data_IF_094094463899
#
_entry.id   IF_094094463899
#
_cell.length_a   1.000
_cell.length_b   1.000
_cell.length_c   1.000
_cell.angle_alpha   90.00
_cell.angle_beta   90.00
_cell.angle_gamma   90.00
#
_symmetry.space_group_name_H-M   'P 1'
#
loop_
_entity.id
_entity.type
_entity.pdbx_description
1 polymer ?
#
# COMPACT_ATOMS: atom_id res chain seq x y z
N UNK A 1 -1.41 18.35 -51.16
CA UNK A 1 -1.72 17.68 -50.55
C UNK A 1 -1.20 17.87 -49.17
N UNK A 2 -1.20 18.36 -48.08
CA UNK A 2 -0.36 18.48 -46.84
C UNK A 2 -0.77 17.36 -46.02
N UNK A 3 0.57 16.63 -45.49
CA UNK A 3 0.51 15.63 -44.77
C UNK A 3 0.07 16.32 -43.51
N UNK A 4 -0.78 16.00 -42.12
CA UNK A 4 -0.77 16.88 -41.24
C UNK A 4 0.62 16.11 -40.14
N UNK A 5 1.08 17.25 -39.62
CA UNK A 5 2.05 17.24 -38.45
C UNK A 5 1.61 16.55 -37.42
N UNK A 6 2.86 15.09 -37.43
CA UNK A 6 2.39 14.37 -36.11
C UNK A 6 2.11 15.29 -34.80
N UNK A 7 1.18 15.08 -34.46
CA UNK A 7 1.05 15.63 -32.47
C UNK A 7 2.30 14.87 -31.85
N UNK A 8 3.09 15.97 -31.26
CA UNK A 8 3.89 15.90 -30.18
C UNK A 8 2.92 15.10 -29.05
N UNK A 9 2.75 13.83 -28.52
CA UNK A 9 2.49 13.75 -27.52
C UNK A 9 2.68 14.04 -26.35
N UNK A 10 2.16 14.62 -25.83
CA UNK A 10 1.88 15.26 -24.81
C UNK A 10 2.56 14.39 -23.61
N UNK A 11 4.03 14.35 -22.71
CA UNK A 11 4.38 13.53 -22.20
C UNK A 11 3.32 14.11 -20.79
N UNK A 12 2.40 12.81 -20.74
CA UNK A 12 1.82 12.95 -19.33
C UNK A 12 2.61 12.76 -18.20
N UNK A 13 3.23 14.09 -17.26
CA UNK A 13 4.22 13.48 -16.42
C UNK A 13 3.50 12.69 -14.93
N UNK A 14 4.05 11.76 -14.83
CA UNK A 14 3.27 10.97 -13.68
C UNK A 14 3.90 11.82 -12.51
N UNK A 15 4.00 10.75 -11.40
CA UNK A 15 4.27 11.48 -9.93
C UNK A 15 5.39 10.19 -9.82
N UNK A 16 6.53 10.21 -9.87
CA UNK A 16 7.29 9.46 -9.50
C UNK A 16 8.20 9.36 -8.38
N UNK A 17 7.85 7.68 -7.62
CA UNK A 17 8.68 7.43 -6.46
C UNK A 17 9.37 6.81 -6.68
N UNK A 18 10.91 7.12 -5.94
CA UNK A 18 12.01 6.14 -6.45
C UNK A 18 12.50 5.87 -4.54
N UNK A 19 12.63 4.58 -4.48
CA UNK A 19 13.76 4.24 -3.57
C UNK A 19 14.90 3.31 -3.38
N UNK A 20 15.88 4.03 -2.75
CA UNK A 20 17.23 3.19 -3.25
C UNK A 20 17.22 2.57 -1.79
N UNK A 21 18.10 1.10 -2.05
CA UNK A 21 18.41 0.37 -1.09
C UNK A 21 20.02 0.08 -0.69
N UNK A 22 20.55 -0.09 0.23
CA UNK A 22 21.63 -0.86 0.50
C UNK A 22 21.64 -2.52 0.11
N UNK A 23 22.46 -2.20 -0.88
CA UNK A 23 22.10 -4.19 -1.57
C UNK A 23 22.20 -5.08 -0.37
N UNK A 24 23.13 -4.71 0.34
CA UNK A 24 23.95 -5.80 1.64
C UNK A 24 22.43 -6.05 3.15
N UNK A 25 22.30 -5.07 3.21
CA UNK A 25 21.01 -4.92 4.40
C UNK A 25 19.58 -4.39 4.07
N UNK A 26 19.57 -4.21 3.04
CA UNK A 26 18.14 -4.15 2.54
C UNK A 26 17.78 -2.46 3.18
N UNK A 27 18.47 -2.10 3.25
CA UNK A 27 18.42 -0.49 4.61
C UNK A 27 17.67 0.68 3.67
N UNK A 28 16.66 1.46 3.59
CA UNK A 28 16.38 2.49 2.59
C UNK A 28 17.69 3.35 2.63
N UNK A 29 18.42 4.03 1.64
CA UNK A 29 19.17 4.63 1.30
C UNK A 29 18.65 5.78 1.35
N UNK A 30 18.31 6.52 0.28
CA UNK A 30 17.59 7.78 0.19
C UNK A 30 15.97 7.34 -0.75
N UNK A 31 15.00 8.28 -0.70
CA UNK A 31 13.35 8.18 -1.17
C UNK A 31 13.30 9.76 -1.74
N UNK A 32 12.62 9.63 -2.66
CA UNK A 32 12.15 10.68 -3.41
C UNK A 32 10.88 10.21 -3.73
N UNK A 33 10.00 11.17 -3.77
CA UNK A 33 8.48 11.64 -4.11
C UNK A 33 8.65 12.42 -5.02
N UNK A 34 8.46 12.68 -6.41
CA UNK A 34 8.34 14.08 -7.44
C UNK A 34 6.96 14.30 -7.99
N UNK A 35 6.61 15.15 -7.53
CA UNK A 35 5.54 15.36 -8.65
C UNK A 35 5.65 15.41 -9.72
N UNK A 36 4.36 15.78 -11.19
CA UNK A 36 4.33 15.74 -12.24
C UNK A 36 5.02 17.64 -12.50
N UNK A 37 5.08 17.96 -11.60
CA UNK A 37 6.35 19.55 -11.84
C UNK A 37 7.13 19.53 -11.56
N UNK A 38 7.57 18.59 -11.06
CA UNK A 38 9.09 18.58 -10.55
C UNK A 38 9.40 18.61 -9.16
N UNK A 39 8.65 19.09 -8.43
CA UNK A 39 8.80 19.25 -7.18
C UNK A 39 8.71 18.65 -6.12
N UNK A 40 10.07 17.80 -5.58
CA UNK A 40 9.75 17.30 -4.94
C UNK A 40 8.72 16.98 -3.41
N UNK A 41 8.20 16.33 -3.03
CA UNK A 41 7.29 16.27 -2.10
C UNK A 41 8.28 15.45 -0.44
N UNK A 42 8.22 16.36 0.40
CA UNK A 42 8.47 15.15 1.84
C UNK A 42 7.56 14.56 2.26
N UNK A 43 7.54 13.11 2.80
CA UNK A 43 7.31 12.37 3.57
C UNK A 43 7.65 12.05 4.86
N UNK A 44 7.27 12.20 6.04
CA UNK A 44 6.93 11.83 7.53
C UNK A 44 6.42 11.11 7.56
N UNK A 45 7.19 9.26 8.02
CA UNK A 45 6.28 8.23 8.36
C UNK A 45 7.03 8.30 9.55
N UNK A 46 5.69 7.82 10.91
CA UNK A 46 5.75 7.92 12.29
C UNK A 46 5.07 6.48 12.62
N UNK A 47 5.76 5.73 13.10
CA UNK A 47 5.72 4.30 13.31
C UNK A 47 4.93 4.38 15.08
N UNK A 48 3.48 4.98 15.54
CA UNK A 48 2.93 5.11 16.32
C UNK A 48 2.38 4.03 17.31
N UNK A 49 1.95 4.23 18.48
CA UNK A 49 1.64 3.13 19.84
C UNK A 49 0.20 2.87 19.14
N UNK A 50 -0.98 3.44 18.37
CA UNK A 50 -1.89 2.98 18.15
C UNK A 50 -2.15 2.89 16.79
N UNK A 51 -1.54 3.79 15.76
CA UNK A 51 -1.39 3.44 14.12
C UNK A 51 0.00 3.78 14.07
N UNK A 52 0.17 3.50 12.42
CA UNK A 52 1.00 4.35 11.49
C UNK A 52 0.16 5.26 11.11
N UNK A 53 1.47 6.47 10.48
CA UNK A 53 0.45 7.46 9.63
C UNK A 53 2.23 8.26 8.64
N UNK A 54 1.43 8.55 7.74
CA UNK A 54 2.34 9.26 7.04
C UNK A 54 1.88 10.64 6.51
N UNK A 55 2.63 11.76 7.09
CA UNK A 55 2.39 13.16 6.78
C UNK A 55 3.38 13.75 5.83
N UNK A 56 2.60 14.22 4.90
CA UNK A 56 3.23 15.68 3.66
C UNK A 56 2.43 16.92 3.67
N UNK A 57 3.16 17.79 2.90
CA UNK A 57 2.11 18.81 2.41
C UNK A 57 2.34 18.68 0.53
N UNK A 58 1.12 18.56 0.43
CA UNK A 58 0.59 18.56 -1.06
C UNK A 58 1.00 19.51 -2.08
N UNK A 59 0.69 19.73 -3.57
CA UNK A 59 1.10 20.32 -4.69
C UNK A 59 -0.15 21.55 -4.20
N UNK A 60 -0.86 21.43 -3.75
CA UNK A 60 -1.79 22.57 -3.53
C UNK A 60 -1.74 23.31 -2.23
N UNK A 61 -0.44 22.97 -1.43
CA UNK A 61 0.44 23.27 -0.05
C UNK A 61 -0.21 23.04 1.09
N UNK A 62 -1.22 22.47 0.99
CA UNK A 62 -2.53 21.73 2.08
C UNK A 62 -1.51 21.05 2.75
N UNK A 63 -1.82 20.12 3.82
CA UNK A 63 -1.12 19.01 4.70
C UNK A 63 -2.16 18.18 4.56
N UNK A 64 -1.31 16.96 4.52
CA UNK A 64 -2.22 15.51 4.50
C UNK A 64 -1.30 14.75 5.52
N UNK A 65 -2.23 13.78 5.92
CA UNK A 65 -1.86 12.75 6.92
C UNK A 65 -2.55 11.70 6.14
N UNK A 66 -2.22 10.50 6.06
CA UNK A 66 -2.57 8.81 5.88
C UNK A 66 -2.90 8.75 7.58
N UNK A 67 -3.10 7.96 8.13
CA UNK A 67 -3.59 6.89 9.46
C UNK A 67 -3.89 5.83 8.87
N UNK A 68 -3.37 4.74 9.92
CA UNK A 68 -4.01 3.14 9.83
C UNK A 68 -5.26 3.09 10.70
N UNK A 69 -5.73 2.26 10.71
CA UNK A 69 -6.71 1.86 11.51
C UNK A 69 -5.80 1.66 13.05
N UNK A 70 -5.37 1.03 13.21
CA UNK A 70 -4.22 0.41 14.11
C UNK A 70 -2.46 0.09 13.95
N UNK A 71 -1.88 0.04 15.07
CA UNK A 71 -0.61 0.20 14.69
C UNK A 71 -0.31 -1.49 14.08
N UNK A 72 0.92 -1.11 13.38
CA UNK A 72 1.55 -2.51 12.14
C UNK A 72 1.85 -3.36 13.11
N UNK A 73 1.89 -4.46 13.35
CA UNK A 73 2.55 -5.79 14.26
C UNK A 73 2.24 -6.98 13.21
N UNK A 74 3.26 -7.73 12.81
CA UNK A 74 3.59 -8.72 11.76
C UNK A 74 2.71 -10.18 13.31
N UNK A 75 3.51 -9.28 14.75
CA UNK A 75 3.43 -10.37 15.56
C UNK A 75 2.36 -10.43 16.53
N UNK A 76 1.27 -9.49 16.67
CA UNK A 76 0.46 -8.98 17.66
C UNK A 76 -0.91 -8.56 16.84
N UNK A 77 -1.15 -9.98 15.67
CA UNK A 77 -2.32 -9.78 15.05
C UNK A 77 -2.90 -8.49 14.24
N UNK A 78 -2.13 -7.40 14.24
CA UNK A 78 -2.35 -5.94 13.57
C UNK A 78 -2.00 -6.40 12.26
N UNK A 79 -1.94 -7.16 11.19
CA UNK A 79 -1.26 -6.95 10.16
C UNK A 79 -1.10 -6.42 9.12
N UNK A 80 -0.41 -5.88 8.03
CA UNK A 80 -0.11 -5.43 6.94
C UNK A 80 -1.70 -5.10 6.26
N UNK A 81 -1.87 -6.85 5.51
CA UNK A 81 -3.02 -7.37 5.01
C UNK A 81 -4.49 -7.29 5.49
N UNK A 82 -4.72 -6.49 6.65
CA UNK A 82 -5.85 -6.57 7.57
C UNK A 82 -5.69 -4.80 7.97
N UNK A 83 -4.89 -4.26 7.51
CA UNK A 83 -4.64 -2.62 7.85
C UNK A 83 -5.61 -1.80 7.09
N UNK A 84 -6.45 -1.11 7.25
CA UNK A 84 -7.15 0.21 6.70
C UNK A 84 -6.57 1.35 7.10
N UNK A 85 -6.53 2.13 5.81
CA UNK A 85 -6.55 3.41 6.08
C UNK A 85 -7.02 4.82 5.75
N UNK A 86 -6.66 6.08 6.17
CA UNK A 86 -7.97 6.98 5.17
C UNK A 86 -7.17 8.30 5.72
N UNK A 87 -6.75 9.11 4.49
CA UNK A 87 -5.96 9.79 4.46
C UNK A 87 -7.15 10.84 4.82
N UNK A 88 -6.23 12.35 5.48
CA UNK A 88 -7.02 13.06 6.65
C UNK A 88 -6.07 14.55 5.74
N UNK A 89 -6.88 15.21 5.39
CA UNK A 89 -6.54 16.83 5.06
C UNK A 89 -6.69 17.46 6.45
N UNK A 90 -5.29 17.62 6.86
CA UNK A 90 -5.32 18.32 8.03
C UNK A 90 -5.44 19.71 8.10
N UNK A 91 -6.69 20.36 8.57
CA UNK A 91 -6.43 21.42 9.20
C UNK A 91 -6.56 22.22 10.23
N UNK A 92 -5.73 23.21 10.28
CA UNK A 92 -4.75 24.04 11.50
C UNK A 92 -5.74 23.46 12.68
N UNK A 93 -4.60 23.12 13.76
CA UNK A 93 -4.62 22.55 15.08
C UNK A 93 -5.65 21.87 15.81
N UNK A 94 -6.94 22.32 15.74
CA UNK A 94 -7.94 22.17 16.28
C UNK A 94 -9.18 22.16 15.14
N UNK A 95 -8.99 21.87 14.05
CA UNK A 95 -9.62 22.36 12.70
C UNK A 95 -10.86 20.65 12.42
N UNK A 96 -11.80 20.45 12.31
CA UNK A 96 -12.16 19.47 11.56
C UNK A 96 -11.43 18.61 10.52
N UNK A 97 -10.90 17.62 10.62
CA UNK A 97 -10.44 16.55 9.94
C UNK A 97 -11.20 16.17 8.89
N UNK A 98 -10.62 16.29 7.70
CA UNK A 98 -11.70 16.01 6.72
C UNK A 98 -11.32 14.47 5.72
N UNK A 99 -11.77 13.39 5.74
CA UNK A 99 -11.12 12.37 4.85
C UNK A 99 -11.68 12.48 3.72
N UNK A 100 -10.59 12.74 2.73
CA UNK A 100 -10.24 12.70 1.30
C UNK A 100 -10.02 11.56 0.64
N UNK A 101 -9.70 10.46 1.48
CA UNK A 101 -9.72 9.51 1.20
C UNK A 101 -9.52 8.05 1.59
N UNK A 102 -10.35 6.77 1.57
CA UNK A 102 -10.18 5.78 2.20
C UNK A 102 -9.26 3.96 1.24
N UNK A 103 -8.30 3.64 2.31
CA UNK A 103 -7.50 2.34 1.58
C UNK A 103 -7.87 1.23 1.98
N UNK A 104 -8.41 -0.38 1.72
CA UNK A 104 -8.36 -1.14 2.16
C UNK A 104 -7.69 -2.04 1.09
N UNK A 105 -6.53 -2.79 2.38
CA UNK A 105 -6.19 -4.21 1.17
C UNK A 105 -7.32 -5.06 1.02
N UNK A 106 -8.51 -5.19 1.24
CA UNK A 106 -9.59 -6.12 1.40
C UNK A 106 -10.72 -5.32 0.90
N UNK A 107 -11.12 -5.37 0.12
CA UNK A 107 -12.66 -4.94 0.01
C UNK A 107 -13.95 -6.03 0.79
N UNK A 108 -13.30 -6.89 1.38
CA UNK A 108 -14.76 -7.58 2.14
C UNK A 108 -15.23 -8.86 1.23
N UNK A 109 -15.07 -8.56 -0.52
CA UNK A 109 -15.83 -9.37 -1.25
C UNK A 109 -14.81 -10.62 -1.57
N UNK A 110 -15.31 -12.08 -0.65
CA UNK A 110 -14.71 -13.22 -1.35
C UNK A 110 -15.37 -13.79 -2.48
N UNK A 111 -15.99 -13.70 -3.50
CA UNK A 111 -17.22 -14.26 -4.41
C UNK A 111 -16.36 -15.39 -5.08
N UNK A 112 -16.89 -16.48 -5.35
CA UNK A 112 -16.40 -17.42 -6.66
C UNK A 112 -15.88 -16.86 -7.25
N UNK A 113 -15.85 -16.06 -7.68
CA UNK A 113 -15.93 -15.08 -9.01
C UNK A 113 -14.40 -14.33 -9.20
N UNK A 114 -14.23 -13.79 -8.04
CA UNK A 114 -13.40 -12.38 -7.56
C UNK A 114 -12.58 -12.91 -6.41
N UNK A 115 -11.25 -12.73 -6.58
CA UNK A 115 -10.11 -12.53 -5.33
C UNK A 115 -10.75 -10.68 -5.09
N UNK A 116 -10.43 -10.96 -3.70
CA UNK A 116 -10.93 -9.89 -3.44
C UNK A 116 -9.65 -9.13 -3.41
N UNK A 117 -10.06 -7.67 -4.07
CA UNK A 117 -8.91 -6.58 -5.10
C UNK A 117 -8.84 -5.50 -3.23
N UNK A 118 -7.64 -4.93 -3.70
CA UNK A 118 -7.32 -3.59 -3.27
C UNK A 118 -8.36 -2.62 -3.22
N UNK A 119 -8.41 -1.92 -2.64
CA UNK A 119 -9.72 -1.08 -2.66
C UNK A 119 -9.06 0.53 -2.60
N UNK A 120 -9.15 1.34 -2.84
CA UNK A 120 -8.90 2.93 -2.83
C UNK A 120 -10.17 3.78 -3.09
N UNK A 121 -11.10 4.34 -2.21
CA UNK A 121 -11.98 5.25 -2.25
C UNK A 121 -11.83 6.42 -1.85
N UNK A 122 -11.86 7.57 -3.42
CA UNK A 122 -11.37 8.95 -3.38
C UNK A 122 -12.87 9.55 -3.27
N UNK A 123 -13.03 10.09 -1.50
CA UNK A 123 -13.85 11.16 -1.33
C UNK A 123 -13.99 12.58 -1.56
N UNK A 124 -12.71 13.27 -2.21
CA UNK A 124 -13.00 14.54 -2.42
C UNK A 124 -12.08 14.95 -4.05
N UNK A 125 -13.22 15.38 -4.56
CA UNK A 125 -13.03 15.62 -5.88
C UNK A 125 -12.04 16.91 -5.96
N UNK A 126 -11.63 17.46 -5.18
CA UNK A 126 -10.50 19.10 -5.43
C UNK A 126 -9.45 17.99 -5.24
N UNK A 127 -8.76 17.04 -5.12
CA UNK A 127 -7.74 16.45 -4.68
C UNK A 127 -6.98 15.65 -5.73
N UNK A 128 -5.43 15.79 -5.94
CA UNK A 128 -5.48 15.38 -6.97
C UNK A 128 -5.35 13.96 -6.75
N UNK A 129 -5.77 12.81 -7.40
CA UNK A 129 -6.09 11.64 -7.60
C UNK A 129 -4.24 10.31 -7.62
N UNK A 130 -3.43 11.48 -8.31
CA UNK A 130 -2.86 10.37 -8.41
C UNK A 130 -1.46 11.40 -7.55
N UNK A 131 -1.68 12.19 -6.12
CA UNK A 131 -1.06 12.47 -5.66
C UNK A 131 -1.32 11.48 -4.47
N UNK A 132 -2.63 11.10 -4.67
CA UNK A 132 -3.07 10.09 -3.64
C UNK A 132 -2.45 8.83 -3.37
N UNK A 133 -2.87 8.16 -4.65
CA UNK A 133 -2.12 6.50 -4.63
C UNK A 133 -0.68 6.76 -4.52
N UNK A 134 0.28 8.13 -5.44
CA UNK A 134 1.41 7.77 -4.87
C UNK A 134 2.04 7.74 -3.70
N UNK A 135 1.42 8.84 -2.64
CA UNK A 135 1.75 8.68 -1.48
C UNK A 135 1.00 7.40 -0.47
N UNK A 136 0.12 6.91 -1.35
CA UNK A 136 -0.07 5.55 -0.29
C UNK A 136 0.45 4.40 -0.67
N UNK A 137 1.50 4.80 -1.65
CA UNK A 137 2.30 3.39 -2.35
C UNK A 137 3.92 3.91 -1.42
N UNK A 138 3.94 4.92 -1.28
CA UNK A 138 5.39 5.15 0.15
C UNK A 138 4.88 4.58 1.41
N UNK A 139 3.24 5.23 1.94
CA UNK A 139 3.43 4.72 3.26
C UNK A 139 3.24 2.86 3.13
N UNK A 140 2.92 2.13 2.33
CA UNK A 140 2.82 0.91 2.17
C UNK A 140 4.63 0.43 1.93
N UNK A 141 5.10 1.06 1.35
CA UNK A 141 6.55 0.97 1.76
C UNK A 141 7.50 0.96 2.71
N UNK A 142 7.25 2.20 3.79
CA UNK A 142 7.06 1.99 4.58
C UNK A 142 6.85 0.99 6.07
N UNK A 143 5.78 0.71 5.94
CA UNK A 143 4.82 -0.12 6.41
C UNK A 143 5.38 -1.51 6.06
N UNK A 144 5.56 -1.87 5.45
CA UNK A 144 6.67 -2.66 4.83
C UNK A 144 8.12 -3.04 5.00
N UNK A 145 8.86 -1.66 5.28
CA UNK A 145 10.03 -2.08 6.42
C UNK A 145 10.18 -2.01 7.24
N UNK A 146 8.95 -1.57 8.50
CA UNK A 146 8.51 -1.47 9.85
C UNK A 146 8.72 -3.23 9.89
N UNK A 147 7.18 -4.14 9.29
CA UNK A 147 7.41 -5.47 8.96
C UNK A 147 8.96 -6.89 9.09
N UNK A 148 9.64 -5.61 7.81
CA UNK A 148 11.38 -6.53 7.29
C UNK A 148 11.33 -6.23 9.04
N UNK A 149 12.21 -4.93 9.86
CA UNK A 149 13.01 -5.05 11.14
C UNK A 149 11.71 -5.86 11.80
N UNK A 150 10.58 -5.68 11.76
CA UNK A 150 10.30 -6.79 13.00
C UNK A 150 10.47 -8.61 13.43
N UNK A 151 10.54 -8.57 11.79
CA UNK A 151 11.04 -10.48 11.11
C UNK A 151 12.80 -10.50 11.14
N UNK A 152 13.53 -9.56 10.95
CA UNK A 152 14.83 -9.58 11.69
C UNK A 152 14.86 -9.60 12.98
N UNK A 153 13.74 -8.78 14.21
CA UNK A 153 14.21 -9.02 15.60
C UNK A 153 13.45 -10.46 15.69
N UNK A 154 12.61 -10.47 15.69
CA UNK A 154 11.50 -12.18 16.49
C UNK A 154 11.23 -12.96 14.51
N UNK A 155 11.97 -13.64 13.78
CA UNK A 155 11.95 -14.43 12.65
C UNK A 155 10.91 -15.63 13.44
N UNK A 156 11.14 -16.16 14.59
CA UNK A 156 10.15 -17.11 14.90
C UNK A 156 8.88 -16.97 15.07
N UNK A 157 8.59 -15.36 15.94
CA UNK A 157 7.28 -15.12 16.16
C UNK A 157 6.25 -14.62 14.95
N UNK A 158 7.72 -14.58 13.89
CA UNK A 158 6.92 -13.37 12.84
C UNK A 158 6.18 -14.92 11.78
N UNK A 159 6.88 -16.25 12.12
CA UNK A 159 6.28 -17.35 11.32
C UNK A 159 5.58 -17.86 11.81
N UNK A 160 5.39 -18.14 13.36
CA UNK A 160 4.27 -18.56 13.97
C UNK A 160 2.76 -17.39 13.52
N UNK A 161 3.23 -16.86 13.75
CA UNK A 161 1.63 -15.62 13.51
C UNK A 161 1.42 -15.57 12.08
N UNK A 162 2.43 -16.24 10.94
CA UNK A 162 2.09 -16.62 9.73
C UNK A 162 1.35 -17.69 9.62
N UNK A 163 1.93 -18.53 10.34
CA UNK A 163 1.26 -19.74 10.55
C UNK A 163 -0.02 -19.71 10.80
N UNK A 164 -1.08 -18.97 12.04
CA UNK A 164 -1.81 -18.66 12.31
C UNK A 164 -2.47 -18.19 11.24
N UNK A 165 -1.68 -17.06 10.68
CA UNK A 165 -2.84 -16.34 9.90
C UNK A 165 -3.29 -17.32 8.15
N UNK A 166 -2.42 -17.76 8.38
CA UNK A 166 -2.73 -19.41 7.30
C UNK A 166 -3.72 -20.16 7.40
N UNK A 167 -4.59 -20.33 8.41
CA UNK A 167 -5.72 -20.82 9.14
C UNK A 167 -7.16 -20.09 8.92
N UNK A 168 -6.97 -18.67 8.60
CA UNK A 168 -7.64 -18.31 7.67
C UNK A 168 -7.63 -18.13 6.13
N UNK A 169 -8.56 -18.13 5.59
CA UNK A 169 -8.87 -18.07 3.81
C UNK A 169 -7.94 -16.82 3.38
N UNK A 170 -7.80 -15.22 3.90
CA UNK A 170 -7.88 -14.35 4.21
C UNK A 170 -6.03 -14.61 4.09
N UNK A 171 -5.29 -14.82 5.11
CA UNK A 171 -3.76 -14.95 5.48
C UNK A 171 -3.57 -16.21 4.64
N UNK A 172 -4.14 -17.13 4.24
CA UNK A 172 -3.92 -18.65 3.13
C UNK A 172 -3.24 -17.65 2.14
N UNK A 173 -3.71 -16.39 1.79
CA UNK A 173 -3.81 -15.79 0.26
C UNK A 173 -2.68 -15.11 0.31
N UNK A 174 -2.34 -13.93 1.57
CA UNK A 174 -1.66 -12.88 2.05
C UNK A 174 -0.25 -13.87 2.48
N UNK A 175 -0.05 -14.69 2.70
CA UNK A 175 0.82 -15.50 2.94
C UNK A 175 1.36 -17.02 2.35
N UNK A 176 1.07 -17.12 1.07
CA UNK A 176 1.30 -18.24 -0.07
C UNK A 176 3.13 -18.38 0.31
N UNK A 177 3.02 -20.41 -0.28
CA UNK A 177 4.47 -20.59 0.34
C UNK A 177 4.53 -21.52 -1.27
N UNK A 178 5.73 -21.69 -1.94
CA UNK A 178 5.92 -22.60 -3.00
C UNK A 178 5.41 -23.89 -2.82
N UNK A 179 5.33 -24.21 -1.35
CA UNK A 179 5.08 -25.48 -1.22
C UNK A 179 3.49 -25.86 -1.38
N UNK A 180 2.82 -24.59 -0.98
CA UNK A 180 1.44 -24.32 -1.28
C UNK A 180 1.27 -25.03 -2.94
N UNK A 181 2.05 -24.74 -3.97
CA UNK A 181 1.93 -25.09 -5.19
C UNK A 181 2.45 -26.71 -5.67
N UNK A 182 3.25 -27.11 -5.07
CA UNK A 182 3.97 -28.42 -5.01
C UNK A 182 3.19 -29.75 -5.45
N UNK A 183 1.76 -29.51 -4.66
CA UNK A 183 0.49 -30.23 -4.45
C UNK A 183 0.14 -30.88 -5.89
N UNK A 184 0.57 -29.39 -6.70
CA UNK A 184 -0.21 -29.29 -7.79
C UNK A 184 0.31 -28.46 -9.29
N UNK A 185 -0.22 -29.34 -10.32
CA UNK A 185 0.96 -29.01 -11.62
C UNK A 185 0.34 -27.21 -11.61
N UNK A 186 1.12 -26.17 -12.35
CA UNK A 186 0.92 -25.06 -12.79
C UNK A 186 -0.92 -25.02 -13.09
N UNK A 187 -1.27 -25.58 -14.03
CA UNK A 187 -2.62 -26.02 -15.01
C UNK A 187 -3.74 -25.76 -13.49
N UNK A 188 -3.79 -27.17 -12.49
CA UNK A 188 -4.12 -27.58 -11.41
C UNK A 188 -4.42 -26.38 -10.29
N UNK A 189 -3.12 -25.66 -9.93
CA UNK A 189 -3.18 -24.39 -9.12
C UNK A 189 -3.95 -22.99 -9.92
N UNK A 190 -3.99 -23.18 -11.01
CA UNK A 190 -5.17 -22.03 -11.89
C UNK A 190 -6.24 -22.76 -11.73
N UNK A 191 -6.13 -24.02 -11.75
CA UNK A 191 -7.72 -24.61 -12.00
C UNK A 191 -8.23 -24.44 -10.13
N UNK A 192 -7.48 -24.55 -9.40
CA UNK A 192 -8.29 -25.15 -7.73
C UNK A 192 -8.39 -23.12 -7.36
N UNK A 193 -7.48 -22.38 -8.15
CA UNK A 193 -8.07 -20.67 -7.65
C UNK A 193 -9.60 -20.63 -8.46
N UNK A 194 -9.96 -21.38 -9.69
CA UNK A 194 -10.66 -20.95 -10.95
C UNK A 194 -11.97 -21.79 -10.73
N UNK A 195 -11.82 -23.29 -9.47
CA UNK A 195 -12.78 -24.41 -9.97
C UNK A 195 -13.46 -24.71 -8.67
N UNK A 196 -13.26 -23.87 -7.86
CA UNK A 196 -14.57 -23.05 -7.01
C UNK A 196 -15.51 -22.64 -7.84
N UNK A 197 -15.10 -22.29 -8.66
CA UNK A 197 -16.21 -21.92 -10.28
C UNK A 197 -16.39 -23.63 -10.53
N UNK A 198 -17.95 -23.57 -9.78
CA UNK A 198 -19.42 -24.38 -9.95
C UNK A 198 -20.66 -23.48 -9.30
#
# INVERSE_FOLDING_TARGET
>A
MTVPSSAKSAKNKLWTYTVTRARKTNVVKSEALISPFGKQISCTYTHGPTHESLSFQGTDDRNYEWRSSSHLSTVNGSRYDVLRHALFLVTSNNGPEIIVADHTHWDGFLTMVSCPDEALYIRSQGVDATMIVATLQVLKDWEMESCREERRKDPVGVEMTAADARMRDLGRVAYWRESDFNSYTGAEVGQSLGSSVG
#
